data_IF_150574425536
#
_entry.id   IF_150574425536
#
_cell.length_a   1.000
_cell.length_b   1.000
_cell.length_c   1.000
_cell.angle_alpha   90.00
_cell.angle_beta   90.00
_cell.angle_gamma   90.00
#
_symmetry.space_group_name_H-M   'P 1'
#
loop_
_entity.id
_entity.type
_entity.pdbx_description
1 polymer ?
#
# COMPACT_ATOMS: atom_id res chain seq x y z
N UNK A 1 -45.13 -55.66 -42.80
CA UNK A 1 -46.05 -55.09 -41.53
C UNK A 1 -44.62 -54.76 -40.56
N UNK A 2 -44.23 -53.72 -40.72
CA UNK A 2 -42.79 -52.97 -39.77
C UNK A 2 -43.33 -51.48 -39.10
N UNK A 3 -44.88 -51.29 -39.83
CA UNK A 3 -44.78 -50.04 -39.47
C UNK A 3 -46.40 -49.35 -38.45
N UNK A 4 -46.95 -50.70 -37.86
CA UNK A 4 -47.75 -50.35 -36.62
C UNK A 4 -47.38 -49.96 -35.14
N UNK A 5 -46.25 -50.71 -35.31
CA UNK A 5 -45.49 -51.00 -33.72
C UNK A 5 -44.84 -49.67 -33.28
N UNK A 6 -44.61 -48.92 -34.34
CA UNK A 6 -43.54 -47.81 -34.29
C UNK A 6 -44.26 -46.53 -34.21
N UNK A 7 -46.05 -46.94 -34.25
CA UNK A 7 -46.55 -45.60 -33.80
C UNK A 7 -47.60 -45.12 -32.63
N UNK A 8 -47.09 -46.71 -32.00
CA UNK A 8 -48.20 -46.88 -30.64
C UNK A 8 -47.36 -46.37 -29.54
N UNK A 9 -45.80 -46.66 -29.42
CA UNK A 9 -45.17 -46.61 -28.74
C UNK A 9 -44.22 -44.90 -28.24
N UNK A 10 -44.88 -44.10 -29.20
CA UNK A 10 -44.77 -42.69 -29.08
C UNK A 10 -46.07 -41.82 -28.22
N UNK A 11 -47.09 -42.53 -27.57
CA UNK A 11 -47.93 -41.37 -27.16
C UNK A 11 -47.71 -41.74 -25.98
N UNK A 12 -46.66 -42.10 -24.97
CA UNK A 12 -46.70 -42.11 -23.61
C UNK A 12 -45.43 -41.08 -22.92
N UNK A 13 -44.83 -40.09 -24.13
CA UNK A 13 -43.72 -39.54 -23.71
C UNK A 13 -44.24 -38.48 -23.81
N UNK A 14 -45.80 -37.32 -23.23
CA UNK A 14 -45.95 -36.63 -23.10
C UNK A 14 -46.75 -36.00 -22.20
N UNK A 15 -46.45 -35.59 -20.82
CA UNK A 15 -46.61 -34.90 -19.74
C UNK A 15 -45.54 -34.98 -18.88
N UNK A 16 -44.49 -34.37 -18.88
CA UNK A 16 -44.20 -33.55 -17.29
C UNK A 16 -43.36 -32.70 -18.01
N UNK A 17 -44.17 -31.42 -17.39
CA UNK A 17 -43.66 -29.99 -17.43
C UNK A 17 -42.79 -29.70 -16.05
N UNK A 18 -41.43 -29.62 -16.83
CA UNK A 18 -40.75 -28.64 -15.59
C UNK A 18 -39.85 -27.91 -16.01
N UNK A 19 -40.45 -26.73 -15.53
CA UNK A 19 -39.22 -25.66 -15.62
C UNK A 19 -38.29 -25.45 -15.36
N UNK A 20 -37.16 -25.59 -15.99
CA UNK A 20 -35.26 -25.42 -15.36
C UNK A 20 -34.96 -24.04 -16.24
N UNK A 21 -34.83 -23.15 -15.56
CA UNK A 21 -34.51 -21.77 -15.84
C UNK A 21 -32.54 -21.73 -16.45
N UNK A 22 -32.52 -22.05 -17.73
CA UNK A 22 -31.11 -21.89 -18.05
C UNK A 22 -30.84 -20.43 -17.93
N UNK A 23 -29.56 -20.90 -17.04
CA UNK A 23 -28.65 -19.89 -16.20
C UNK A 23 -28.20 -18.99 -17.81
N UNK A 24 -28.04 -17.81 -17.64
CA UNK A 24 -27.58 -16.83 -18.79
C UNK A 24 -25.66 -17.20 -18.25
N UNK A 25 -25.20 -17.64 -18.91
CA UNK A 25 -23.62 -17.43 -18.82
C UNK A 25 -23.29 -16.04 -18.33
N UNK A 26 -23.12 -15.81 -16.96
CA UNK A 26 -22.44 -14.70 -16.96
C UNK A 26 -21.25 -13.99 -18.00
N UNK A 27 -21.34 -13.61 -18.96
CA UNK A 27 -19.80 -13.02 -19.66
C UNK A 27 -18.56 -12.72 -18.25
N UNK A 28 -17.57 -13.36 -17.80
CA UNK A 28 -16.51 -13.17 -17.27
C UNK A 28 -15.96 -11.60 -18.42
N UNK A 29 -16.40 -10.33 -17.35
CA UNK A 29 -15.07 -9.26 -17.33
C UNK A 29 -13.84 -9.97 -17.63
N UNK A 30 -13.14 -9.31 -18.64
CA UNK A 30 -11.65 -9.60 -18.59
C UNK A 30 -11.32 -9.24 -17.65
N UNK A 31 -10.43 -10.49 -16.41
CA UNK A 31 -9.80 -10.00 -15.62
C UNK A 31 -8.22 -10.21 -16.47
N UNK A 32 -7.65 -8.72 -16.65
CA UNK A 32 -6.50 -9.04 -17.32
C UNK A 32 -6.08 -7.55 -16.84
N UNK A 33 -6.31 -7.67 -15.43
CA UNK A 33 -5.30 -6.64 -14.42
C UNK A 33 -4.42 -7.49 -14.05
N UNK A 34 -3.06 -7.75 -14.90
CA UNK A 34 -2.20 -8.19 -14.26
C UNK A 34 -1.59 -7.16 -13.29
N UNK A 35 -2.45 -7.39 -11.81
CA UNK A 35 -2.06 -6.97 -10.62
C UNK A 35 -0.30 -7.56 -10.47
N UNK A 36 0.88 -7.11 -10.65
CA UNK A 36 2.29 -7.21 -10.65
C UNK A 36 1.77 -7.41 -9.12
N UNK A 37 1.75 -8.50 -8.83
CA UNK A 37 1.90 -8.54 -7.13
C UNK A 37 3.33 -8.57 -6.83
N UNK A 38 3.44 -7.14 -6.55
CA UNK A 38 4.88 -6.85 -6.02
C UNK A 38 4.86 -6.75 -4.51
N UNK A 39 5.50 -8.19 -4.09
CA UNK A 39 5.08 -8.73 -3.29
C UNK A 39 6.28 -8.48 -2.17
N UNK A 40 6.51 -7.32 -1.25
CA UNK A 40 6.93 -6.43 -0.37
C UNK A 40 6.96 -6.75 0.77
N UNK A 41 7.47 -6.62 1.93
CA UNK A 41 7.05 -6.40 3.02
C UNK A 41 8.29 -5.14 3.43
N UNK A 42 7.36 -4.01 4.27
CA UNK A 42 7.52 -2.78 4.70
C UNK A 42 8.02 -2.76 6.14
N UNK A 43 8.94 -1.96 6.30
CA UNK A 43 9.31 -1.94 7.95
C UNK A 43 9.86 -0.49 8.05
N UNK A 44 9.27 0.31 9.46
CA UNK A 44 9.37 1.42 9.82
C UNK A 44 9.83 1.26 10.92
N UNK A 45 11.38 2.12 10.93
CA UNK A 45 12.01 2.87 12.24
C UNK A 45 11.64 3.87 12.77
N UNK A 46 11.69 4.15 13.89
CA UNK A 46 11.09 5.21 14.27
C UNK A 46 12.47 5.66 15.84
N UNK A 47 12.82 6.66 15.80
CA UNK A 47 13.57 6.54 16.83
C UNK A 47 13.50 6.67 18.22
N UNK A 48 13.66 5.63 19.26
CA UNK A 48 13.30 5.60 20.37
C UNK A 48 12.09 4.91 20.61
N UNK A 49 11.77 4.04 19.23
CA UNK A 49 10.28 3.59 19.20
C UNK A 49 10.68 1.77 18.97
N UNK A 50 10.85 1.04 19.26
CA UNK A 50 11.48 -0.55 19.07
C UNK A 50 9.76 -1.36 18.44
N UNK A 51 9.41 -1.80 17.69
CA UNK A 51 8.21 -2.96 17.21
C UNK A 51 8.98 -4.54 17.68
N UNK A 52 8.28 -5.20 16.52
CA UNK A 52 8.90 -6.93 16.76
C UNK A 52 8.87 -7.65 15.61
N UNK A 53 9.32 -6.65 14.37
CA UNK A 53 9.85 -7.37 13.49
C UNK A 53 11.49 -8.35 13.20
N UNK A 54 11.44 -9.66 13.42
CA UNK A 54 12.61 -10.81 13.40
C UNK A 54 12.99 -11.15 12.08
N UNK A 55 12.76 -10.03 10.76
CA UNK A 55 13.62 -9.98 9.95
C UNK A 55 15.06 -9.77 9.86
N UNK A 56 15.60 -10.49 9.45
CA UNK A 56 17.53 -10.61 9.31
C UNK A 56 17.92 -8.58 8.55
N UNK A 57 17.92 -7.69 9.71
CA UNK A 57 18.35 -6.15 8.96
C UNK A 57 17.59 -5.57 8.78
N UNK A 58 16.12 -6.10 9.84
CA UNK A 58 15.23 -5.39 10.04
C UNK A 58 14.69 -5.35 11.53
N UNK A 59 14.90 -6.44 12.37
CA UNK A 59 14.92 -6.72 13.64
C UNK A 59 14.74 -5.30 14.64
N UNK A 60 13.36 -5.48 15.60
CA UNK A 60 13.26 -4.50 16.49
C UNK A 60 12.43 -3.25 15.42
N UNK A 61 12.20 -3.96 14.45
CA UNK A 61 11.57 -2.26 13.40
C UNK A 61 9.71 -2.90 13.17
N UNK A 62 9.24 -2.17 13.04
CA UNK A 62 7.79 -2.45 13.32
C UNK A 62 7.37 -2.66 11.91
N UNK A 63 6.41 -3.95 11.95
CA UNK A 63 6.14 -4.10 10.66
C UNK A 63 4.97 -3.66 10.29
N UNK A 64 5.15 -2.96 8.63
CA UNK A 64 3.80 -2.40 8.28
C UNK A 64 2.97 -3.34 7.21
N UNK A 65 1.34 -3.11 7.63
CA UNK A 65 0.34 -4.03 6.65
C UNK A 65 -0.08 -3.05 5.73
N UNK A 66 0.16 -1.86 5.90
CA UNK A 66 -0.34 -0.72 4.79
C UNK A 66 0.47 0.62 4.92
N UNK A 67 0.29 1.32 3.47
CA UNK A 67 0.75 2.78 3.48
C UNK A 67 0.24 3.35 2.78
N UNK A 68 0.21 4.72 3.51
CA UNK A 68 -0.65 6.15 2.37
C UNK A 68 0.17 7.40 2.64
N UNK A 69 0.37 7.83 1.34
CA UNK A 69 0.92 8.76 1.35
C UNK A 69 0.80 9.70 0.01
N UNK A 70 0.60 11.15 -0.16
CA UNK A 70 -0.21 12.07 -0.90
C UNK A 70 0.66 12.99 -0.99
N UNK A 71 1.31 13.68 -2.22
CA UNK A 71 1.30 15.15 -2.30
C UNK A 71 0.79 15.65 -3.47
N UNK A 72 -0.01 16.82 -3.33
CA UNK A 72 -0.72 17.43 -3.99
C UNK A 72 0.11 19.35 -4.41
N UNK A 73 -0.01 19.66 -5.96
CA UNK A 73 0.10 20.82 -6.42
C UNK A 73 -0.86 21.45 -6.67
N UNK A 74 -1.80 22.38 -5.64
CA UNK A 74 -2.76 22.99 -6.19
C UNK A 74 -2.72 24.02 -7.02
N UNK A 75 -1.68 24.15 -7.68
CA UNK A 75 -1.09 25.30 -8.61
C UNK A 75 -2.36 25.31 -9.78
N UNK A 76 -3.37 25.44 -10.06
CA UNK A 76 -4.35 26.07 -11.06
C UNK A 76 -3.76 26.93 -12.25
N UNK A 77 -4.01 26.16 -13.11
CA UNK A 77 -3.80 27.11 -14.59
C UNK A 77 -4.98 27.82 -14.50
N UNK A 78 -5.20 28.49 -14.22
CA UNK A 78 -6.49 29.55 -14.32
C UNK A 78 -5.94 30.15 -16.01
N UNK A 79 -6.65 29.90 -17.30
CA UNK A 79 -6.24 30.84 -18.19
C UNK A 79 -6.01 32.34 -18.11
N UNK A 80 -4.26 32.86 -17.57
CA UNK A 80 -4.27 34.46 -17.98
C UNK A 80 -2.99 34.25 -17.64
N UNK A 81 -2.19 34.89 -18.30
CA UNK A 81 -0.68 34.86 -18.31
C UNK A 81 0.15 35.56 -17.07
N UNK A 82 0.47 34.45 -15.99
CA UNK A 82 0.92 34.89 -14.67
C UNK A 82 0.88 33.45 -13.70
N UNK A 83 2.02 32.67 -14.06
CA UNK A 83 2.07 31.33 -13.33
C UNK A 83 1.31 31.51 -12.01
N UNK A 84 0.38 30.48 -11.44
CA UNK A 84 0.67 30.72 -10.25
C UNK A 84 1.37 29.82 -9.63
N UNK A 85 1.96 30.35 -8.46
CA UNK A 85 2.91 29.73 -7.81
C UNK A 85 1.98 28.97 -6.39
N UNK A 86 1.89 27.68 -7.23
CA UNK A 86 0.97 26.84 -6.52
C UNK A 86 2.06 26.25 -4.84
N UNK A 87 0.94 26.39 -3.42
CA UNK A 87 1.83 25.95 -2.15
C UNK A 87 1.61 24.56 -2.31
N UNK A 88 2.91 23.58 -2.37
CA UNK A 88 2.59 22.35 -2.15
C UNK A 88 2.17 22.34 -0.74
N UNK A 89 1.03 21.64 -0.71
CA UNK A 89 -0.03 20.96 0.87
C UNK A 89 0.68 19.23 0.80
N UNK A 90 1.95 18.94 1.74
CA UNK A 90 1.95 17.31 2.22
C UNK A 90 1.38 17.17 3.03
N UNK A 91 0.17 16.12 2.59
CA UNK A 91 -0.42 15.51 3.72
C UNK A 91 0.07 14.34 4.15
N UNK A 92 -0.22 14.30 5.88
CA UNK A 92 0.63 13.54 6.82
C UNK A 92 0.88 12.15 6.06
N UNK A 93 1.92 11.33 6.31
CA UNK A 93 2.35 9.98 6.09
C UNK A 93 1.39 8.97 7.00
N UNK A 94 0.62 8.50 6.10
CA UNK A 94 0.11 7.56 7.10
C UNK A 94 0.41 5.98 6.66
N UNK A 95 0.43 5.34 8.04
CA UNK A 95 1.01 4.06 8.31
C UNK A 95 -0.04 3.07 8.90
N UNK A 96 -0.06 1.76 8.16
CA UNK A 96 -1.19 0.74 8.84
C UNK A 96 0.17 -0.10 9.49
N UNK A 97 -0.34 -0.96 10.95
CA UNK A 97 0.67 -1.83 11.73
C UNK A 97 -0.77 -3.06 12.30
N UNK A 98 -0.32 -4.11 12.78
CA UNK A 98 -0.70 -4.81 13.77
C UNK A 98 -0.02 -4.44 15.15
N UNK A 99 -1.13 -4.39 16.10
CA UNK A 99 -0.66 -4.29 17.95
C UNK A 99 1.08 -4.92 17.76
N UNK A 100 1.66 -4.26 18.28
CA UNK A 100 2.78 -4.97 18.93
C UNK A 100 3.36 -3.92 19.87
N UNK A 101 4.65 -4.48 20.34
CA UNK A 101 5.40 -3.46 21.46
C UNK A 101 5.55 -1.96 21.09
N UNK A 102 5.46 -1.76 20.08
CA UNK A 102 5.63 -0.19 19.58
C UNK A 102 4.26 0.89 19.96
N UNK A 103 2.83 0.16 20.09
CA UNK A 103 1.64 0.25 20.02
C UNK A 103 2.01 1.61 21.25
N UNK A 104 1.94 1.07 22.49
CA UNK A 104 2.10 2.02 23.74
C UNK A 104 2.74 3.43 23.61
N UNK A 105 4.49 2.92 23.03
CA UNK A 105 5.35 4.40 22.59
C UNK A 105 4.60 5.04 21.41
N UNK A 106 3.76 4.44 20.67
CA UNK A 106 2.84 5.51 19.57
C UNK A 106 2.04 6.41 20.25
N UNK A 107 1.32 5.61 20.68
CA UNK A 107 0.21 6.16 21.57
C UNK A 107 0.80 7.43 22.23
N UNK A 108 1.58 7.13 23.23
CA UNK A 108 2.37 8.01 24.22
C UNK A 108 2.77 9.25 23.34
N UNK A 109 3.21 9.31 22.30
CA UNK A 109 4.07 9.96 21.50
C UNK A 109 3.19 11.03 21.07
N UNK A 110 1.97 10.38 20.43
CA UNK A 110 0.70 11.32 20.24
C UNK A 110 0.44 12.01 21.31
N UNK A 111 0.32 11.23 22.35
CA UNK A 111 -0.23 12.45 23.43
C UNK A 111 0.68 13.51 23.81
N UNK A 112 1.73 13.40 23.95
CA UNK A 112 2.93 13.87 24.36
C UNK A 112 3.65 15.16 23.33
N UNK A 113 3.14 14.73 22.35
CA UNK A 113 3.70 15.15 20.91
C UNK A 113 5.14 15.65 20.73
N UNK A 114 5.84 14.41 21.09
CA UNK A 114 7.32 14.21 21.24
C UNK A 114 7.67 13.88 20.36
N UNK A 115 8.66 15.07 19.41
CA UNK A 115 9.57 14.55 18.31
C UNK A 115 10.41 13.91 18.26
N UNK A 116 10.74 12.93 17.06
CA UNK A 116 11.96 11.81 16.92
C UNK A 116 12.55 12.47 15.55
N UNK A 117 13.62 12.18 16.13
CA UNK A 117 14.80 13.29 14.52
C UNK A 117 14.52 12.51 13.84
N UNK A 118 14.02 10.89 13.34
CA UNK A 118 14.46 10.87 12.32
C UNK A 118 13.69 9.39 12.89
N UNK A 119 12.84 8.97 10.93
CA UNK A 119 12.06 7.89 10.64
C UNK A 119 12.51 7.39 9.83
N UNK A 120 12.68 5.93 9.17
CA UNK A 120 12.96 5.57 8.25
C UNK A 120 11.42 4.14 7.65
N UNK A 121 11.58 4.36 6.32
CA UNK A 121 10.40 3.36 5.67
C UNK A 121 11.00 2.55 4.93
N UNK A 122 11.26 1.19 4.52
CA UNK A 122 11.56 0.64 3.23
C UNK A 122 10.92 -0.46 3.28
N UNK A 123 10.90 -0.28 1.92
CA UNK A 123 9.92 -1.61 1.57
C UNK A 123 11.15 -2.80 0.98
N UNK A 124 10.74 -3.44 0.98
CA UNK A 124 12.08 -5.05 0.93
C UNK A 124 11.44 -6.00 -0.15
N UNK A 125 12.22 -6.28 -1.03
CA UNK A 125 11.13 -7.39 -2.16
C UNK A 125 11.12 -8.73 -0.46
N UNK A 126 9.97 -9.86 -1.38
CA UNK A 126 10.14 -11.11 -0.62
C UNK A 126 10.83 -11.79 -1.70
N UNK A 127 11.49 -12.92 -1.17
CA UNK A 127 11.96 -13.80 -1.86
C UNK A 127 13.72 -14.49 -0.93
N UNK A 128 14.31 -14.97 -2.53
CA UNK A 128 15.60 -15.53 -1.73
C UNK A 128 16.35 -14.75 -1.15
N UNK A 129 16.56 -13.43 -1.67
CA UNK A 129 17.35 -12.40 -1.40
C UNK A 129 16.61 -11.33 -1.01
N UNK A 130 16.34 -10.73 0.10
CA UNK A 130 15.16 -9.45 0.47
C UNK A 130 16.13 -8.37 0.07
N UNK A 131 15.98 -7.34 -0.62
CA UNK A 131 16.91 -6.11 -1.03
C UNK A 131 15.79 -5.09 -1.10
N UNK A 132 15.93 -3.94 -0.36
CA UNK A 132 15.52 -2.88 -0.28
C UNK A 132 15.17 -1.98 -1.86
N UNK A 133 14.13 -2.08 -1.89
CA UNK A 133 13.61 -1.47 -3.47
C UNK A 133 13.31 0.44 -3.33
N UNK A 134 12.49 0.76 -2.28
CA UNK A 134 12.40 1.97 -2.14
C UNK A 134 12.81 2.49 -0.10
N UNK A 135 13.27 3.14 0.03
CA UNK A 135 13.68 3.74 1.01
C UNK A 135 13.17 4.94 1.33
N UNK A 136 11.97 5.38 2.00
CA UNK A 136 11.60 6.99 2.50
C UNK A 136 12.56 7.29 4.28
N UNK A 137 13.18 8.34 3.84
CA UNK A 137 13.84 9.05 5.38
C UNK A 137 12.81 10.19 5.71
N UNK A 138 12.55 10.45 6.83
CA UNK A 138 11.65 11.66 7.04
C UNK A 138 12.81 11.91 8.63
N UNK A 139 12.43 13.31 8.46
CA UNK A 139 13.68 14.35 9.80
C UNK A 139 12.68 15.16 10.26
N UNK A 140 12.75 15.17 11.46
CA UNK A 140 11.92 15.63 12.81
C UNK A 140 10.53 15.31 12.85
N UNK A 141 10.77 13.74 13.26
CA UNK A 141 9.05 13.23 12.82
C UNK A 141 7.96 13.45 13.69
N UNK A 142 6.88 13.52 14.06
CA UNK A 142 5.92 13.82 15.68
C UNK A 142 4.47 12.73 14.68
N UNK A 143 4.50 12.18 15.89
CA UNK A 143 3.29 11.37 15.85
C UNK A 143 2.27 11.94 15.70
N UNK A 144 1.13 12.58 14.89
CA UNK A 144 0.32 13.49 14.95
C UNK A 144 -1.30 13.17 14.97
N UNK A 145 -1.04 11.57 14.84
CA UNK A 145 -2.79 10.68 15.06
C UNK A 145 -2.05 9.92 15.38
N UNK A 146 -3.17 8.45 16.15
CA UNK A 146 -2.99 7.43 16.80
C UNK A 146 -4.92 6.87 17.12
N UNK A 147 -4.91 5.95 15.98
CA UNK A 147 -6.01 5.33 15.94
C UNK A 147 -6.01 4.07 15.69
N UNK A 148 -7.01 3.04 16.25
CA UNK A 148 -6.85 1.55 15.90
C UNK A 148 -8.64 0.87 15.72
N UNK A 149 -8.98 0.31 14.81
CA UNK A 149 -10.04 -0.37 15.03
C UNK A 149 -9.88 -1.87 15.15
N UNK A 150 -10.53 -2.43 15.79
CA UNK A 150 -9.65 -4.04 16.05
C UNK A 150 -8.22 -4.14 16.83
N UNK A 151 -7.58 -5.04 15.66
CA UNK A 151 -5.90 -4.66 16.01
C UNK A 151 -5.41 -4.03 15.20
N UNK A 152 -5.85 -3.38 14.19
CA UNK A 152 -4.95 -2.31 13.41
C UNK A 152 -5.32 -1.45 13.82
N UNK A 153 -4.43 -0.93 14.05
CA UNK A 153 -3.93 0.42 14.27
C UNK A 153 -3.19 1.63 12.97
N UNK A 154 -3.70 2.48 12.76
CA UNK A 154 -3.46 3.65 11.59
C UNK A 154 -2.91 4.74 12.73
N UNK A 155 -1.30 4.91 12.13
CA UNK A 155 -0.61 6.02 12.65
C UNK A 155 -0.42 7.19 11.84
N UNK A 156 -0.07 8.40 12.23
CA UNK A 156 -0.15 9.83 10.93
C UNK A 156 0.88 9.89 11.71
N UNK A 157 2.07 10.22 10.78
CA UNK A 157 3.29 11.06 11.04
C UNK A 157 3.48 12.35 9.73
N UNK A 158 3.77 13.15 10.65
CA UNK A 158 4.25 14.52 10.36
C UNK A 158 5.46 14.24 10.30
N UNK A 159 6.43 15.43 9.84
CA UNK A 159 7.95 15.07 9.30
C UNK A 159 7.88 17.00 8.76
N UNK A 160 9.36 17.22 8.90
CA UNK A 160 9.78 18.30 7.95
C UNK A 160 10.84 18.34 6.69
N UNK A 161 11.31 16.76 7.06
CA UNK A 161 11.85 16.84 5.79
C UNK A 161 11.59 15.48 5.22
N UNK A 162 11.61 15.40 3.97
CA UNK A 162 11.45 13.57 3.23
C UNK A 162 12.83 13.82 2.00
N UNK A 163 13.49 12.34 2.08
CA UNK A 163 13.92 11.71 1.25
C UNK A 163 13.64 10.55 0.63
N UNK A 164 13.28 10.25 -0.37
CA UNK A 164 13.29 8.76 -1.04
C UNK A 164 14.50 8.44 -2.17
N UNK A 165 14.72 7.43 -1.82
CA UNK A 165 16.06 6.70 -2.45
C UNK A 165 15.41 5.50 -2.94
N UNK A 166 15.30 5.22 -4.58
CA UNK A 166 14.68 3.70 -5.00
C UNK A 166 15.86 3.20 -5.98
N UNK A 167 15.73 2.06 -6.03
CA UNK A 167 16.99 1.23 -6.41
C UNK A 167 16.57 0.09 -6.91
N UNK A 168 16.52 -0.51 -8.09
CA UNK A 168 15.91 -2.09 -8.44
C UNK A 168 16.99 -3.24 -8.67
N UNK A 169 16.79 -4.65 -8.32
CA UNK A 169 18.01 -5.40 -8.46
C UNK A 169 17.51 -6.23 -9.93
N UNK A 170 18.54 -6.54 -10.74
CA UNK A 170 17.91 -7.49 -11.53
C UNK A 170 18.05 -8.76 -11.13
N UNK A 171 17.51 -9.76 -12.48
CA UNK A 171 17.48 -11.33 -12.31
C UNK A 171 19.02 -11.94 -11.58
N UNK A 172 20.11 -10.89 -12.14
CA UNK A 172 21.42 -11.57 -12.39
C UNK A 172 21.93 -10.90 -11.02
N UNK A 173 21.50 -10.13 -10.05
CA UNK A 173 21.43 -9.55 -8.55
C UNK A 173 22.35 -7.96 -8.94
N UNK A 174 22.12 -7.67 -10.17
CA UNK A 174 23.19 -6.34 -11.02
C UNK A 174 21.75 -4.83 -10.61
N UNK A 175 22.19 -4.40 -9.62
CA UNK A 175 21.39 -2.73 -8.97
C UNK A 175 22.12 -1.74 -9.89
N UNK A 176 20.39 -1.58 -10.26
CA UNK A 176 20.25 0.10 -10.64
C UNK A 176 21.02 1.46 -10.40
N UNK A 177 21.86 1.80 -10.48
CA UNK A 177 21.88 3.72 -10.25
C UNK A 177 20.81 3.88 -9.38
N UNK A 178 21.08 4.69 -8.10
CA UNK A 178 20.28 4.61 -7.06
C UNK A 178 19.66 6.04 -7.66
N UNK A 179 18.31 6.10 -7.72
CA UNK A 179 17.30 7.18 -8.08
C UNK A 179 17.17 7.99 -6.24
N UNK A 180 17.35 9.16 -6.29
CA UNK A 180 16.84 9.76 -5.06
C UNK A 180 16.37 11.61 -5.37
N UNK A 181 15.91 12.04 -4.23
CA UNK A 181 15.48 13.72 -4.23
C UNK A 181 14.40 13.43 -3.07
N UNK A 182 14.74 14.46 -2.51
CA UNK A 182 13.75 15.31 -0.98
C UNK A 182 13.33 16.86 -1.17
N UNK A 183 12.96 16.75 -0.32
CA UNK A 183 11.93 18.10 0.02
C UNK A 183 12.43 18.46 1.73
N UNK A 184 12.88 19.83 1.62
CA UNK A 184 12.96 20.24 3.24
C UNK A 184 11.99 21.45 3.32
N UNK A 185 10.46 21.28 3.76
CA UNK A 185 9.79 21.97 4.06
C UNK A 185 9.97 23.11 5.19
N UNK A 186 10.82 23.14 5.87
CA UNK A 186 11.15 24.04 6.55
C UNK A 186 12.07 24.91 6.09
N UNK A 187 12.89 24.83 4.82
CA UNK A 187 14.27 25.74 4.11
C UNK A 187 13.37 25.87 3.18
N UNK A 188 11.89 25.56 2.44
CA UNK A 188 11.49 25.29 1.32
C UNK A 188 12.08 24.66 0.27
N UNK A 189 13.09 23.98 0.49
CA UNK A 189 14.36 23.16 -0.67
C UNK A 189 14.37 21.80 -0.99
N UNK A 190 14.52 21.95 -2.53
CA UNK A 190 14.92 20.42 -2.52
C UNK A 190 16.04 20.03 -2.54
N UNK A 191 16.54 18.71 -1.99
CA UNK A 191 17.42 18.21 -1.13
C UNK A 191 18.01 16.59 -2.50
#
# INVERSE_FOLDING_TARGET
MITLKKMLLSMLITWTLMLAFSVVPAAAAPTDETEVDLNYDVYLKLEGIEGEATAEKFEKWIALSGIHFEVSNTSSNSNGGGGASGKTTVKEFMVIKQFDSSSVPLFLSTLTGKHMKNGKIVFVSRGESPTPLLTIELSDVVVSNYYFNNTNETVSLEFNKIQLSYSTTDEKGNKSPLINGGFDFKQNKVQ
#
